data_IF_806541813211
#
_entry.id   IF_806541813211
#
_cell.length_a   1.000
_cell.length_b   1.000
_cell.length_c   1.000
_cell.angle_alpha   90.00
_cell.angle_beta   90.00
_cell.angle_gamma   90.00
#
_symmetry.space_group_name_H-M   'P 1'
#
loop_
_entity.id
_entity.type
_entity.pdbx_description
1 polymer ?
#
# COMPACT_ATOMS: atom_id res chain seq x y z
N UNK A 1 46.00 39.26 -9.13
CA UNK A 1 45.10 38.21 -8.49
C UNK A 1 43.91 37.94 -8.04
N UNK A 2 42.84 37.86 -9.18
CA UNK A 2 41.47 38.12 -8.69
C UNK A 2 40.57 37.12 -8.08
N UNK A 3 40.22 36.99 -7.04
CA UNK A 3 39.32 36.15 -6.57
C UNK A 3 38.21 35.76 -7.31
N UNK A 4 37.74 34.74 -7.90
CA UNK A 4 36.50 34.26 -7.66
C UNK A 4 35.50 34.15 -6.49
N UNK A 5 34.46 34.78 -6.38
CA UNK A 5 33.65 34.69 -5.24
C UNK A 5 32.66 33.66 -6.20
N UNK A 6 32.18 32.09 -6.03
CA UNK A 6 31.43 31.45 -6.27
C UNK A 6 29.74 32.00 -5.46
N UNK A 7 29.00 32.36 -6.12
CA UNK A 7 27.43 32.71 -5.37
C UNK A 7 27.08 31.47 -5.68
N UNK A 8 26.79 30.97 -3.94
CA UNK A 8 26.08 30.03 -3.61
C UNK A 8 24.63 30.08 -4.76
N UNK A 9 24.14 29.40 -5.57
CA UNK A 9 22.58 29.57 -5.95
C UNK A 9 21.71 29.30 -4.67
N UNK A 10 20.75 29.65 -4.36
CA UNK A 10 19.88 29.20 -3.20
C UNK A 10 19.40 27.86 -3.40
N UNK A 11 18.84 27.02 -2.50
CA UNK A 11 18.06 25.69 -2.90
C UNK A 11 17.01 25.84 -3.47
N UNK A 12 16.26 25.47 -4.34
CA UNK A 12 14.98 25.64 -5.06
C UNK A 12 13.72 25.06 -3.46
N UNK A 13 12.86 26.37 -3.70
CA UNK A 13 11.50 26.23 -2.45
C UNK A 13 11.31 24.80 -2.43
N UNK A 14 11.07 24.02 -1.43
CA UNK A 14 10.32 22.86 -1.10
C UNK A 14 8.65 22.95 -1.35
N UNK A 15 7.82 22.53 -2.68
CA UNK A 15 6.73 23.19 -2.62
C UNK A 15 5.57 22.46 -2.13
N UNK A 16 5.56 21.19 -1.18
CA UNK A 16 5.37 20.66 -0.79
C UNK A 16 5.00 19.59 -1.66
N UNK A 17 4.46 17.99 -1.46
CA UNK A 17 3.76 17.57 -2.15
C UNK A 17 2.94 17.87 -2.84
N UNK A 18 3.19 18.14 -4.26
CA UNK A 18 2.15 17.88 -5.47
C UNK A 18 0.71 16.70 -5.55
N UNK A 19 -0.29 16.78 -6.56
CA UNK A 19 -1.37 15.69 -6.75
C UNK A 19 -0.44 14.59 -6.18
N UNK A 20 -1.09 13.88 -5.27
CA UNK A 20 -0.67 12.26 -5.38
C UNK A 20 -1.02 11.65 -7.00
N UNK A 21 -0.15 10.96 -7.07
CA UNK A 21 -0.18 9.85 -8.44
C UNK A 21 -1.17 9.00 -8.22
N UNK A 22 -2.34 8.87 -9.13
CA UNK A 22 -2.87 7.70 -9.07
C UNK A 22 -2.71 6.46 -10.22
N UNK A 23 -2.44 5.09 -9.77
CA UNK A 23 -2.00 4.20 -10.64
C UNK A 23 -3.50 3.14 -10.87
N UNK A 24 -4.41 3.88 -10.65
CA UNK A 24 -5.55 3.06 -10.80
C UNK A 24 -5.96 3.32 -12.81
N UNK A 25 -5.88 1.55 -12.83
CA UNK A 25 -5.84 1.60 -14.65
C UNK A 25 -7.33 2.32 -14.71
N UNK A 26 -7.53 2.64 -16.05
CA UNK A 26 -9.15 3.16 -16.29
C UNK A 26 -9.59 1.81 -16.62
N UNK A 27 -10.30 1.56 -16.30
CA UNK A 27 -11.18 -0.15 -16.55
C UNK A 27 -12.63 0.96 -16.78
N UNK A 28 -13.69 -0.51 -17.34
CA UNK A 28 -14.62 -0.01 -17.94
C UNK A 28 -15.90 0.24 -16.88
N UNK A 29 -16.79 1.56 -17.04
CA UNK A 29 -17.69 1.63 -16.35
C UNK A 29 -18.85 0.26 -15.41
N UNK A 30 -18.70 0.62 -14.75
CA UNK A 30 -19.69 -0.47 -14.11
C UNK A 30 -21.36 -0.11 -14.50
N UNK A 31 -21.92 -1.57 -14.98
CA UNK A 31 -23.25 -1.26 -15.25
C UNK A 31 -24.41 -1.69 -14.42
N UNK A 32 -25.19 -0.64 -14.40
CA UNK A 32 -26.55 -1.27 -13.42
C UNK A 32 -26.70 -2.96 -12.81
N UNK A 33 -27.06 -3.57 -13.79
CA UNK A 33 -26.92 -5.15 -13.61
C UNK A 33 -25.95 -5.77 -12.55
N UNK A 34 -24.48 -5.39 -13.37
CA UNK A 34 -23.01 -6.06 -12.60
C UNK A 34 -23.33 -5.08 -10.77
N UNK A 35 -24.15 -3.76 -10.51
CA UNK A 35 -23.85 -3.65 -9.63
C UNK A 35 -25.36 -3.89 -8.57
N UNK A 36 -26.56 -4.33 -9.22
CA UNK A 36 -27.55 -5.02 -8.81
C UNK A 36 -27.21 -6.46 -7.87
N UNK A 37 -26.47 -7.35 -9.30
CA UNK A 37 -25.92 -8.60 -9.01
C UNK A 37 -24.35 -8.67 -7.51
N UNK A 38 -24.31 -7.46 -7.78
CA UNK A 38 -23.18 -7.28 -6.82
C UNK A 38 -24.17 -7.05 -4.94
N UNK A 39 -25.37 -5.89 -5.30
CA UNK A 39 -25.72 -6.21 -3.89
C UNK A 39 -26.33 -7.08 -3.75
N UNK A 40 -26.84 -8.49 -4.20
CA UNK A 40 -27.89 -9.33 -3.96
C UNK A 40 -26.74 -10.38 -3.83
N UNK A 41 -25.51 -10.51 -3.92
CA UNK A 41 -24.71 -11.25 -3.23
C UNK A 41 -24.23 -10.85 -1.98
N UNK A 42 -24.09 -9.38 -1.44
CA UNK A 42 -23.69 -9.23 -0.39
C UNK A 42 -24.37 -9.33 0.60
N UNK A 43 -26.05 -8.78 0.24
CA UNK A 43 -27.30 -8.95 1.00
C UNK A 43 -27.42 -10.41 1.41
N UNK A 44 -27.54 -11.25 0.46
CA UNK A 44 -28.06 -12.32 0.40
C UNK A 44 -27.16 -13.05 1.15
N UNK A 45 -25.65 -13.00 1.47
CA UNK A 45 -24.94 -13.24 2.49
C UNK A 45 -24.94 -13.73 3.87
N UNK A 46 -26.04 -13.11 4.11
CA UNK A 46 -26.40 -12.54 5.72
C UNK A 46 -24.93 -12.01 6.83
N UNK A 47 -23.84 -11.25 6.22
CA UNK A 47 -23.27 -11.04 6.68
C UNK A 47 -22.05 -12.06 7.08
N UNK A 48 -22.32 -13.28 6.09
CA UNK A 48 -20.97 -14.27 6.23
C UNK A 48 -20.43 -13.81 4.79
N UNK A 49 -20.00 -12.86 4.79
CA UNK A 49 -18.85 -12.36 4.04
C UNK A 49 -18.32 -12.00 3.98
N UNK A 50 -16.89 -12.63 3.50
CA UNK A 50 -14.97 -12.11 3.67
C UNK A 50 -14.45 -11.66 2.46
N UNK A 51 -13.78 -10.58 2.90
CA UNK A 51 -13.42 -10.07 1.36
C UNK A 51 -11.94 -10.23 1.41
N UNK A 52 -11.26 -10.52 0.27
CA UNK A 52 -9.93 -10.80 -0.30
C UNK A 52 -9.40 -9.32 -1.27
N UNK A 53 -8.80 -8.80 -0.44
CA UNK A 53 -8.30 -7.69 -1.13
C UNK A 53 -6.58 -7.66 -1.79
N UNK A 54 -5.98 -6.99 -2.53
CA UNK A 54 -4.99 -6.72 -3.16
C UNK A 54 -4.25 -5.58 -3.37
N UNK A 55 -2.85 -5.14 -3.79
CA UNK A 55 -2.49 -3.99 -4.45
C UNK A 55 -2.82 -2.98 -4.99
N UNK A 56 -4.02 -3.64 -5.96
CA UNK A 56 -4.66 -2.82 -7.38
C UNK A 56 -5.73 -2.00 -6.16
N UNK A 57 -6.69 -2.39 -5.14
CA UNK A 57 -7.03 -1.47 -3.87
C UNK A 57 -6.79 0.11 -3.65
N UNK A 58 -5.69 -0.39 -3.39
CA UNK A 58 -4.48 1.03 -3.04
C UNK A 58 -3.88 1.78 -3.82
N UNK A 59 -4.40 1.71 -5.39
CA UNK A 59 -3.46 2.28 -6.47
C UNK A 59 -4.26 3.79 -6.55
N UNK A 60 -5.38 4.11 -5.84
CA UNK A 60 -5.81 5.21 -5.80
C UNK A 60 -5.40 6.18 -4.51
N UNK A 61 -4.68 5.25 -3.60
CA UNK A 61 -4.06 6.03 -2.79
C UNK A 61 -2.76 6.61 -2.85
N UNK A 62 -2.20 6.03 -4.26
CA UNK A 62 -0.68 7.03 -4.67
C UNK A 62 -0.12 5.60 -4.36
N UNK A 63 -0.31 4.24 -4.21
CA UNK A 63 0.75 3.00 -3.88
C UNK A 63 0.09 2.44 -5.00
N UNK A 64 1.45 2.35 -5.64
CA UNK A 64 1.62 1.57 -7.13
C UNK A 64 1.28 0.04 -7.03
N UNK A 65 1.01 -0.66 -7.48
CA UNK A 65 0.18 -2.06 -7.78
C UNK A 65 1.65 -2.84 -8.44
N UNK A 66 1.81 -4.12 -8.45
CA UNK A 66 2.42 -4.82 -9.24
C UNK A 66 1.96 -4.93 -10.87
N UNK A 67 1.28 -5.47 -11.15
CA UNK A 67 0.85 -5.89 -12.16
C UNK A 67 -0.05 -5.15 -13.68
N UNK A 68 -0.45 -4.40 -13.00
CA UNK A 68 -1.09 -3.37 -13.97
C UNK A 68 -0.25 -2.32 -14.97
N UNK A 69 -0.51 -2.04 -16.24
CA UNK A 69 0.24 -1.69 -17.30
C UNK A 69 1.58 -0.26 -16.43
N UNK A 70 0.61 0.33 -15.55
CA UNK A 70 1.82 1.25 -14.76
C UNK A 70 2.57 0.89 -13.38
N UNK A 71 2.66 -0.70 -13.14
CA UNK A 71 2.60 -1.51 -12.32
C UNK A 71 4.02 -1.97 -12.08
N UNK A 72 4.89 -2.11 -10.59
CA UNK A 72 6.24 -2.29 -10.36
C UNK A 72 6.97 -3.10 -11.12
N UNK A 73 6.19 -4.33 -11.46
CA UNK A 73 6.61 -5.20 -12.31
C UNK A 73 7.27 -4.95 -14.33
N UNK A 74 6.39 -4.07 -14.79
CA UNK A 74 6.91 -3.43 -16.22
C UNK A 74 7.51 -2.40 -16.03
N UNK A 75 8.33 -1.47 -14.55
CA UNK A 75 8.81 -1.03 -14.28
C UNK A 75 10.16 -1.59 -14.37
N UNK A 76 10.40 -3.07 -14.51
CA UNK A 76 11.48 -3.93 -14.23
C UNK A 76 12.02 -4.17 -12.58
N UNK A 77 10.86 -3.78 -11.65
CA UNK A 77 11.17 -4.17 -10.20
C UNK A 77 11.33 -5.92 -10.27
N UNK A 78 12.15 -6.19 -8.84
CA UNK A 78 12.50 -7.36 -8.90
C UNK A 78 12.22 -7.64 -7.55
N UNK A 79 11.20 -8.37 -7.05
CA UNK A 79 11.34 -8.43 -5.44
C UNK A 79 12.41 -9.17 -5.13
N UNK A 80 13.18 -8.39 -3.54
CA UNK A 80 13.64 -9.72 -3.18
C UNK A 80 13.86 -10.84 -2.64
N UNK A 81 14.16 -11.93 -2.87
CA UNK A 81 13.85 -13.08 -2.01
C UNK A 81 14.51 -13.31 -0.75
N UNK A 82 13.32 -14.22 0.10
CA UNK A 82 13.26 -14.06 1.68
C UNK A 82 14.91 -14.87 2.12
N UNK A 83 15.28 -15.71 0.90
CA UNK A 83 16.47 -16.14 1.19
C UNK A 83 18.11 -15.43 0.62
N UNK A 84 17.92 -14.38 -0.03
CA UNK A 84 18.76 -13.82 -0.52
C UNK A 84 18.96 -12.43 0.69
N UNK A 85 17.79 -12.05 1.09
CA UNK A 85 18.24 -10.96 2.37
C UNK A 85 18.57 -11.89 3.78
N UNK A 86 18.26 -12.68 4.03
CA UNK A 86 19.03 -13.93 5.18
C UNK A 86 20.04 -13.96 5.27
N UNK A 87 20.52 -14.17 3.34
CA UNK A 87 22.04 -15.08 3.64
C UNK A 87 22.82 -14.01 2.99
N UNK A 88 23.02 -13.10 2.56
CA UNK A 88 23.61 -11.96 2.11
C UNK A 88 23.48 -10.59 3.07
N UNK A 89 24.28 -10.25 3.67
CA UNK A 89 24.44 -8.94 4.36
C UNK A 89 24.16 -7.61 3.59
N UNK A 90 25.03 -7.57 2.18
CA UNK A 90 24.97 -6.69 1.09
C UNK A 90 23.53 -6.44 0.52
N UNK A 91 22.58 -7.69 0.06
CA UNK A 91 21.28 -7.74 -0.37
C UNK A 91 20.49 -7.19 0.94
N UNK A 92 20.98 -7.19 2.11
CA UNK A 92 20.00 -6.86 3.68
C UNK A 92 20.39 -5.37 3.59
N UNK A 93 21.54 -4.81 3.51
CA UNK A 93 21.76 -3.58 2.99
C UNK A 93 21.27 -2.40 2.88
N UNK A 94 21.27 -3.12 1.28
CA UNK A 94 20.70 -2.58 -0.12
C UNK A 94 19.03 -2.87 0.41
N UNK A 95 18.41 -3.91 0.73
CA UNK A 95 17.13 -3.36 0.52
C UNK A 95 17.06 -2.47 1.80
N UNK A 96 17.00 -2.46 2.84
CA UNK A 96 17.04 -1.28 3.79
C UNK A 96 16.94 -0.15 3.54
N UNK A 97 18.59 0.62 2.90
CA UNK A 97 18.76 1.45 2.02
C UNK A 97 17.47 1.85 0.96
N UNK A 98 16.70 1.16 0.15
CA UNK A 98 15.85 1.13 -0.34
C UNK A 98 14.48 1.37 0.32
N UNK A 99 14.34 0.53 1.30
CA UNK A 99 12.86 1.07 2.66
C UNK A 99 12.85 2.13 3.21
N UNK A 100 13.94 2.62 3.39
CA UNK A 100 13.91 3.79 3.99
C UNK A 100 13.86 5.17 3.33
N UNK A 101 13.95 5.39 2.00
CA UNK A 101 13.91 6.13 1.03
C UNK A 101 12.42 6.05 0.80
N UNK A 102 11.75 4.78 0.38
CA UNK A 102 10.56 4.71 0.02
C UNK A 102 9.30 4.57 1.19
N UNK A 103 9.81 4.87 2.34
CA UNK A 103 9.21 4.67 3.65
C UNK A 103 8.55 5.90 3.67
N UNK A 104 8.64 6.95 3.60
CA UNK A 104 7.82 8.06 3.44
C UNK A 104 6.74 8.59 2.59
N UNK A 105 6.82 7.78 0.97
CA UNK A 105 5.37 7.11 0.43
C UNK A 105 4.37 6.64 0.80
N UNK A 106 5.23 5.49 1.08
CA UNK A 106 4.11 4.24 2.08
C UNK A 106 3.61 5.02 3.31
N UNK A 107 4.34 5.80 4.12
CA UNK A 107 3.63 5.91 5.51
C UNK A 107 2.54 7.55 5.02
N UNK A 108 2.88 8.29 3.72
CA UNK A 108 1.70 9.17 3.66
C UNK A 108 0.42 8.57 2.79
N UNK A 109 0.20 7.35 2.60
CA UNK A 109 -0.65 7.22 1.61
C UNK A 109 -1.95 6.90 3.08
N UNK A 110 -3.05 7.28 2.27
CA UNK A 110 -4.27 7.89 3.15
C UNK A 110 -5.11 6.41 2.31
N UNK A 111 -6.30 6.36 3.02
CA UNK A 111 -7.34 5.11 2.29
C UNK A 111 -8.32 6.29 1.45
N UNK A 112 -8.51 4.84 0.61
CA UNK A 112 -9.30 5.97 -0.37
C UNK A 112 -11.31 5.50 -0.14
N UNK A 113 -11.54 5.22 -1.35
CA UNK A 113 -13.03 5.77 -1.19
C UNK A 113 -13.41 3.79 -0.62
N UNK A 114 -13.05 3.41 -1.59
CA UNK A 114 -12.94 1.62 -1.32
C UNK A 114 -12.60 0.68 0.03
N UNK A 115 -11.57 1.25 0.42
CA UNK A 115 -11.36 0.90 2.19
C UNK A 115 -12.33 1.84 2.76
N UNK A 116 -13.09 2.61 2.86
CA UNK A 116 -14.25 3.34 3.28
C UNK A 116 -15.55 2.68 3.52
N UNK A 117 -15.39 2.10 1.72
CA UNK A 117 -16.51 1.33 1.97
C UNK A 117 -16.39 0.30 2.75
N UNK A 118 -15.46 -0.62 2.00
CA UNK A 118 -15.75 -1.98 3.19
C UNK A 118 -15.45 -1.70 4.75
N UNK A 119 -14.71 -0.94 5.50
CA UNK A 119 -14.92 -0.55 7.16
C UNK A 119 -16.99 0.05 7.33
N UNK A 120 -17.24 0.17 6.01
CA UNK A 120 -18.60 0.77 6.29
C UNK A 120 -19.48 -0.40 6.07
N UNK A 121 -19.27 -1.41 5.28
CA UNK A 121 -20.01 -2.93 5.26
C UNK A 121 -19.31 -3.85 6.54
N UNK A 122 -18.38 -3.23 6.66
CA UNK A 122 -18.06 -4.09 8.12
C UNK A 122 -18.73 -3.88 9.21
N UNK A 123 -18.60 -2.40 9.59
CA UNK A 123 -19.75 -1.85 10.73
C UNK A 123 -21.44 -1.96 10.63
N UNK A 124 -21.61 -2.16 8.99
CA UNK A 124 -22.85 -2.65 8.93
C UNK A 124 -23.31 -3.95 9.06
N UNK A 125 -22.49 -4.69 9.36
CA UNK A 125 -22.27 -6.06 9.56
C UNK A 125 -22.77 -7.34 8.38
N UNK A 126 -22.47 -6.18 7.09
CA UNK A 126 -22.70 -7.24 5.41
C UNK A 126 -21.17 -7.89 5.09
N UNK A 127 -20.29 -7.06 5.90
CA UNK A 127 -18.88 -8.14 5.65
C UNK A 127 -18.48 -8.77 7.02
N UNK A 128 -17.95 -9.76 6.72
CA UNK A 128 -17.44 -10.34 8.16
C UNK A 128 -15.82 -9.91 8.48
N UNK A 129 -15.15 -9.65 7.61
CA UNK A 129 -14.05 -8.97 7.72
C UNK A 129 -13.37 -9.10 6.07
N UNK A 130 -11.92 -8.77 6.37
CA UNK A 130 -11.13 -8.18 5.46
C UNK A 130 -9.93 -8.96 5.28
N UNK A 131 -9.64 -10.33 4.53
CA UNK A 131 -8.03 -10.67 4.08
C UNK A 131 -7.44 -9.69 2.90
N UNK A 132 -6.41 -8.89 3.78
CA UNK A 132 -5.63 -8.36 2.84
C UNK A 132 -4.03 -8.83 2.54
N UNK A 133 -4.00 -8.97 1.30
CA UNK A 133 -2.37 -9.16 0.72
C UNK A 133 -1.20 -8.08 0.93
N UNK A 134 -1.90 -6.89 0.73
CA UNK A 134 -1.81 -5.30 0.98
C UNK A 134 -0.79 -4.96 2.53
N UNK A 135 0.78 -4.86 2.42
CA UNK A 135 1.21 -4.38 3.70
C UNK A 135 0.94 -3.06 4.38
N UNK A 136 0.15 -2.10 3.43
CA UNK A 136 0.29 -0.87 3.94
C UNK A 136 -0.58 -0.23 4.67
N UNK A 137 -1.48 -0.94 5.65
CA UNK A 137 -1.82 -0.28 7.17
C UNK A 137 -3.52 0.24 6.55
N UNK A 138 -3.84 0.08 5.18
CA UNK A 138 -4.91 1.48 4.63
C UNK A 138 -6.20 0.66 5.11
N UNK A 139 -5.96 -0.43 4.92
CA UNK A 139 -7.52 -0.91 5.33
C UNK A 139 -7.90 -0.40 7.20
N UNK A 140 -7.34 -0.86 7.83
CA UNK A 140 -7.11 -0.31 9.68
C UNK A 140 -6.96 1.50 9.56
N UNK A 141 -6.35 1.94 8.94
CA UNK A 141 -6.56 3.59 8.89
C UNK A 141 -7.78 3.90 8.15
N UNK A 142 -8.68 3.32 7.30
CA UNK A 142 -9.95 3.83 6.85
C UNK A 142 -11.14 3.13 8.32
N UNK A 143 -10.90 2.59 9.23
CA UNK A 143 -11.43 2.29 10.61
C UNK A 143 -12.14 0.81 10.19
N UNK A 144 -11.38 -0.35 9.33
CA UNK A 144 -11.39 -1.63 9.43
C UNK A 144 -11.20 -2.28 10.77
N UNK A 145 -11.71 -3.27 11.50
CA UNK A 145 -11.75 -3.81 12.48
C UNK A 145 -11.30 -4.77 12.75
N UNK A 146 -11.80 -5.94 11.68
CA UNK A 146 -11.67 -7.38 11.15
C UNK A 146 -10.36 -7.67 10.13
N UNK A 147 -9.39 -6.97 10.44
CA UNK A 147 -8.41 -7.10 9.35
C UNK A 147 -7.49 -8.15 9.47
N UNK A 148 -7.43 -9.09 8.95
CA UNK A 148 -6.17 -10.15 8.34
C UNK A 148 -5.13 -9.43 7.22
N UNK A 149 -3.82 -9.24 7.92
CA UNK A 149 -2.53 -8.99 6.98
C UNK A 149 -1.60 -10.22 6.44
N UNK A 150 -2.14 -10.73 5.49
CA UNK A 150 -1.92 -12.12 4.96
C UNK A 150 -0.11 -12.28 4.63
N UNK A 151 0.35 -10.61 4.56
CA UNK A 151 1.77 -10.83 4.27
C UNK A 151 2.24 -9.92 5.10
N UNK A 152 2.03 -9.76 5.91
CA UNK A 152 2.57 -8.80 7.26
C UNK A 152 2.40 -7.67 6.64
N UNK A 153 2.99 -6.72 7.95
CA UNK A 153 2.67 -5.03 7.78
C UNK A 153 4.38 -4.27 7.57
N UNK A 154 4.07 -3.21 6.56
CA UNK A 154 5.34 -2.32 6.41
C UNK A 154 5.84 -2.06 7.62
N UNK A 155 5.17 -1.44 8.31
CA UNK A 155 4.75 -0.61 9.55
C UNK A 155 5.65 -1.39 11.24
N UNK A 156 5.57 -2.66 10.71
CA UNK A 156 6.51 -3.19 11.92
C UNK A 156 8.01 -3.96 11.29
N UNK A 157 8.71 -4.41 12.65
CA UNK A 157 10.14 -4.74 12.06
C UNK A 157 10.43 -6.14 13.08
N UNK A 158 10.62 -7.08 12.65
CA UNK A 158 11.32 -8.48 13.37
C UNK A 158 12.37 -9.19 13.03
N UNK A 159 12.84 -9.23 14.57
CA UNK A 159 14.28 -9.57 14.39
C UNK A 159 14.30 -10.93 14.07
N UNK A 160 15.38 -11.39 13.27
CA UNK A 160 15.63 -12.45 12.35
C UNK A 160 16.10 -13.30 13.63
N UNK A 161 16.53 -13.61 14.64
CA UNK A 161 17.21 -14.51 15.76
C UNK A 161 16.09 -14.75 16.81
N UNK A 162 15.18 -13.39 17.41
CA UNK A 162 15.06 -13.67 19.01
C UNK A 162 12.79 -13.50 18.14
N UNK A 163 12.64 -13.33 16.65
CA UNK A 163 11.47 -13.10 16.21
C UNK A 163 10.53 -11.80 17.15
N UNK A 164 10.86 -11.95 17.87
CA UNK A 164 10.47 -10.15 18.76
C UNK A 164 10.24 -9.01 17.35
N UNK A 165 8.85 -8.21 17.23
CA UNK A 165 8.46 -7.38 16.28
C UNK A 165 8.62 -5.81 17.06
N UNK A 166 8.86 -4.69 16.27
CA UNK A 166 8.62 -3.87 17.04
C UNK A 166 7.85 -2.40 15.98
N UNK A 167 7.60 -1.58 16.34
CA UNK A 167 7.23 -0.46 15.32
C UNK A 167 8.32 0.15 14.81
N UNK A 168 8.03 0.64 13.14
CA UNK A 168 9.23 0.80 12.54
C UNK A 168 9.75 1.94 12.66
N UNK A 169 8.61 3.29 13.35
CA UNK A 169 8.90 4.42 13.93
C UNK A 169 8.49 4.35 15.42
#
# INVERSE_FOLDING_TARGET
>A
AAAVHRGTAPLPAWSGPGPRPCFAPVGAPVTADRLELLVDIVSGAGGRLACLTGAGLSTESGVPDYRSPQGSYSKGHRPMRHQDFVRDPTSRARYWARSLGGWRFFDAARPNAAHRALAALERHGFVSGVVTQNVDRLHQRAGGRNVLDLHGRNDEVACLGCRRTRPRA
#
